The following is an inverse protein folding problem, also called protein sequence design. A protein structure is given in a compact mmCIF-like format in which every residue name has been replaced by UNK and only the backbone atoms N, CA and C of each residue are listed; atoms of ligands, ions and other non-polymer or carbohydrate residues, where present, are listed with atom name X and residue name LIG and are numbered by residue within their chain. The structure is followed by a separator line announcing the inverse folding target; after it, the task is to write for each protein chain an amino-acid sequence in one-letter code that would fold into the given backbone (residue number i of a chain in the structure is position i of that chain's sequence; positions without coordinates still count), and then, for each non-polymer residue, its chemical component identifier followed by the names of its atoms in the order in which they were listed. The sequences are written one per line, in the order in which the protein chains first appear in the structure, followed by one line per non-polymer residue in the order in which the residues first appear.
data_IF_507163506723
#
_entry.id   IF_507163506723
#
_cell.length_a   1.000
_cell.length_b   1.000
_cell.length_c   1.000
_cell.angle_alpha   90.00
_cell.angle_beta   90.00
_cell.angle_gamma   90.00
#
_symmetry.space_group_name_H-M   'P 1'
#
loop_
_entity.id
_entity.type
_entity.pdbx_description
1 polymer ?
#
# COMPACT_ATOMS: atom_id res chain seq x y z
N UNK A 1 -26.25 13.40 3.87
CA UNK A 1 -24.74 14.12 3.82
C UNK A 1 -23.60 13.68 3.21
N UNK A 2 -23.24 14.59 2.17
CA UNK A 2 -22.25 14.37 1.31
C UNK A 2 -20.91 15.29 2.87
N UNK A 3 -20.22 13.81 3.26
CA UNK A 3 -18.95 14.41 3.88
C UNK A 3 -18.30 15.20 3.32
N UNK A 4 -18.08 16.16 3.19
CA UNK A 4 -17.02 17.54 3.12
C UNK A 4 -15.56 16.76 2.47
N UNK A 5 -15.40 16.08 1.18
CA UNK A 5 -14.57 15.49 0.78
C UNK A 5 -13.16 15.97 1.08
N UNK A 6 -12.52 15.79 2.15
CA UNK A 6 -11.47 15.89 2.61
C UNK A 6 -9.87 15.14 2.76
N UNK A 7 -8.73 15.08 2.77
CA UNK A 7 -8.01 14.03 2.80
C UNK A 7 -8.40 13.77 4.41
N UNK A 8 -7.37 12.43 4.73
CA UNK A 8 -7.58 12.10 6.14
C UNK A 8 -6.46 12.67 6.75
N UNK A 9 -6.91 12.63 8.12
CA UNK A 9 -6.38 13.67 9.10
C UNK A 9 -4.65 12.48 9.90
N UNK A 10 -4.33 12.99 10.56
CA UNK A 10 -2.98 12.17 10.37
C UNK A 10 -3.44 11.13 11.86
N UNK A 11 -4.45 11.50 12.74
CA UNK A 11 -4.81 10.72 13.47
C UNK A 11 -5.65 9.79 12.98
N UNK A 12 -6.96 10.08 11.47
CA UNK A 12 -7.08 8.68 11.00
C UNK A 12 -6.35 7.62 10.35
N UNK A 13 -5.05 8.47 9.85
CA UNK A 13 -4.28 7.30 9.05
C UNK A 13 -3.57 6.72 10.20
N UNK A 14 -2.60 7.13 11.33
CA UNK A 14 -2.45 6.43 12.51
C UNK A 14 -3.35 5.44 12.76
N UNK A 15 -4.35 5.58 13.02
CA UNK A 15 -5.84 4.45 13.47
C UNK A 15 -5.73 3.21 12.70
N UNK A 16 -5.49 3.96 10.75
CA UNK A 16 -5.72 2.31 10.13
C UNK A 16 -4.46 1.94 10.16
N UNK A 17 -3.36 2.33 9.88
CA UNK A 17 -2.17 1.53 9.87
C UNK A 17 -1.95 0.82 11.77
N UNK A 18 -2.40 1.61 12.74
CA UNK A 18 -2.86 0.24 13.90
C UNK A 18 -3.06 -0.60 14.06
N UNK A 19 -4.21 -0.36 13.62
CA UNK A 19 -5.18 -1.29 13.16
C UNK A 19 -4.81 -2.22 12.46
N UNK A 20 -4.00 -2.42 10.81
CA UNK A 20 -3.78 -3.32 10.13
C UNK A 20 -2.39 -3.88 11.17
N UNK A 21 -1.77 -3.51 11.47
CA UNK A 21 -0.47 -3.98 12.18
C UNK A 21 -0.72 -4.70 13.44
N UNK A 22 -1.91 -4.36 14.38
CA UNK A 22 -2.72 -5.44 15.33
C UNK A 22 -3.35 -6.62 14.71
N UNK A 23 -3.35 -6.77 13.43
CA UNK A 23 -3.58 -8.05 12.77
C UNK A 23 -2.75 -8.93 11.95
N UNK A 24 -1.60 -8.52 12.06
CA UNK A 24 -0.37 -9.20 11.73
C UNK A 24 -0.42 -8.98 10.26
N UNK A 25 -1.07 -7.55 10.04
CA UNK A 25 -0.71 -6.89 8.21
C UNK A 25 0.48 -6.18 8.39
N UNK A 26 1.03 -6.11 7.27
CA UNK A 26 2.95 -5.69 7.40
C UNK A 26 2.46 -4.53 6.32
N UNK A 27 2.65 -3.64 6.88
CA UNK A 27 2.33 -2.25 5.88
C UNK A 27 3.47 -1.62 5.33
N UNK A 28 3.86 -1.75 4.29
CA UNK A 28 4.67 -0.99 3.12
C UNK A 28 4.32 0.14 2.60
N UNK A 29 2.87 0.07 2.73
CA UNK A 29 2.83 1.45 1.82
C UNK A 29 1.41 2.01 2.25
N UNK A 30 0.65 3.18 1.62
CA UNK A 30 -0.49 3.91 1.90
C UNK A 30 -0.80 4.48 0.36
N UNK A 31 -1.93 4.82 0.17
CA UNK A 31 -2.64 5.47 -0.93
C UNK A 31 -3.92 6.13 -0.28
N UNK A 32 -3.95 7.41 -0.23
CA UNK A 32 -5.15 8.72 0.23
C UNK A 32 -5.73 9.05 -1.39
N UNK A 33 -6.53 9.06 -0.85
CA UNK A 33 -7.91 9.57 -1.54
C UNK A 33 -8.47 10.91 -1.11
N UNK A 34 -9.02 11.86 -2.22
CA UNK A 34 -9.51 13.45 -1.86
C UNK A 34 -10.71 13.27 -0.91
N UNK A 35 -11.03 11.86 -1.17
CA UNK A 35 -12.67 11.77 -0.90
C UNK A 35 -12.91 11.05 0.95
N UNK A 36 -11.34 10.71 1.18
CA UNK A 36 -10.69 9.87 2.36
C UNK A 36 -10.48 8.67 2.57
N UNK A 37 -10.84 8.01 1.70
CA UNK A 37 -10.40 6.86 1.45
C UNK A 37 -8.77 6.14 1.86
N UNK A 38 -8.59 5.15 2.84
CA UNK A 38 -7.56 4.85 3.29
C UNK A 38 -7.18 3.62 2.13
N UNK A 39 -6.09 3.16 1.96
CA UNK A 39 -5.61 1.64 1.25
C UNK A 39 -3.87 1.80 1.55
N UNK A 40 -4.08 0.47 2.22
CA UNK A 40 -2.86 -0.03 2.89
C UNK A 40 -2.38 -1.16 2.17
N UNK A 41 -0.95 -0.72 1.71
CA UNK A 41 -0.37 -2.11 0.94
C UNK A 41 0.17 -3.27 1.49
N UNK A 42 0.20 -3.91 1.85
CA UNK A 42 1.08 -5.24 2.32
C UNK A 42 2.64 -5.36 1.58
N UNK A 43 3.35 -5.52 2.98
CA UNK A 43 4.82 -5.37 2.04
C UNK A 43 5.07 -7.18 1.52
N UNK A 44 4.21 -7.77 1.99
CA UNK A 44 4.24 -9.46 1.02
C UNK A 44 3.66 -9.53 -0.36
N UNK A 45 2.36 -8.63 0.04
CA UNK A 45 1.39 -8.56 -1.32
C UNK A 45 2.86 -8.20 -2.63
N UNK A 46 3.33 -7.18 -2.07
CA UNK A 46 4.22 -6.32 -2.89
C UNK A 46 5.55 -6.60 -3.44
N UNK A 47 5.61 -8.53 -3.22
CA UNK A 47 6.76 -9.02 -3.76
C UNK A 47 6.90 -8.59 -5.72
N UNK A 48 8.29 -8.43 -6.09
CA UNK A 48 8.45 -7.83 -7.01
C UNK A 48 7.95 -8.50 -8.36
N UNK A 49 7.04 -7.79 -9.02
CA UNK A 49 6.63 -7.89 -10.60
C UNK A 49 8.25 -7.97 -10.55
N UNK A 50 9.05 -8.22 -11.17
CA UNK A 50 10.40 -7.82 -12.28
C UNK A 50 9.68 -6.27 -13.26
N UNK A 51 10.36 -5.15 -12.68
CA UNK A 51 10.05 -4.30 -12.92
C UNK A 51 10.29 -3.98 -14.38
N UNK A 52 11.71 -3.90 -14.34
CA UNK A 52 12.10 -3.99 -16.15
C UNK A 52 12.53 -5.28 -16.76
N UNK A 53 12.77 -5.58 -18.24
CA UNK A 53 13.18 -5.95 -19.21
C UNK A 53 14.05 -7.28 -18.62
N UNK A 54 15.13 -6.73 -17.85
CA UNK A 54 16.86 -7.44 -17.50
C UNK A 54 16.11 -8.03 -16.62
N UNK A 55 15.49 -8.09 -15.47
CA UNK A 55 15.10 -8.47 -14.06
C UNK A 55 14.10 -9.90 -14.89
N UNK A 56 13.63 -9.93 -15.70
CA UNK A 56 12.29 -10.68 -16.42
C UNK A 56 13.77 -11.82 -17.03
N UNK A 57 14.56 -11.38 -17.80
CA UNK A 57 15.06 -12.59 -18.53
C UNK A 57 16.23 -13.04 -17.66
N UNK A 58 16.66 -12.21 -16.44
CA UNK A 58 17.32 -13.00 -15.71
C UNK A 58 16.72 -14.46 -14.79
N UNK A 59 15.66 -13.74 -14.33
CA UNK A 59 14.68 -14.46 -13.52
C UNK A 59 13.94 -16.01 -14.25
N UNK A 60 14.66 -15.70 -15.93
CA UNK A 60 13.89 -16.50 -16.67
C UNK A 60 15.30 -16.99 -17.23
N UNK A 61 16.28 -16.84 -16.58
CA UNK A 61 17.94 -17.89 -17.00
C UNK A 61 18.24 -17.61 -18.50
N UNK A 62 18.00 -16.65 -19.00
CA UNK A 62 18.24 -15.87 -20.22
C UNK A 62 19.04 -14.99 -20.34
N UNK A 63 20.10 -15.07 -19.45
CA UNK A 63 21.16 -14.49 -19.46
C UNK A 63 21.97 -15.03 -18.42
#
# INVERSE_FOLDING_TARGET
MASRAAYPTDAQLQRAIGAARKVGFDVAGVSISREGEIKLFEARALSAQPSDEFERLEAAGLL
#
